data_IF_945684361682
#
_entry.id   IF_945684361682
#
_cell.length_a   1.000
_cell.length_b   1.000
_cell.length_c   1.000
_cell.angle_alpha   90.00
_cell.angle_beta   90.00
_cell.angle_gamma   90.00
#
_symmetry.space_group_name_H-M   'P 1'
#
loop_
_entity.id
_entity.type
_entity.pdbx_description
1 polymer ?
#
# COMPACT_ATOMS: atom_id res chain seq x y z
N UNK A 1 -12.50 -35.81 -2.84
CA UNK A 1 -12.64 -36.30 -1.69
C UNK A 1 -12.25 -34.44 -0.81
N UNK A 2 -10.64 -34.52 -0.36
CA UNK A 2 -10.64 -32.83 0.21
C UNK A 2 -10.59 -31.47 -0.91
N UNK A 3 -10.38 -31.76 -1.77
CA UNK A 3 -10.57 -30.65 -2.50
C UNK A 3 -12.21 -30.78 -3.05
N UNK A 4 -12.98 -31.34 -3.02
CA UNK A 4 -14.20 -31.39 -3.40
C UNK A 4 -14.99 -30.82 -2.25
N UNK A 5 -14.92 -31.05 -1.36
CA UNK A 5 -15.46 -30.39 -0.10
C UNK A 5 -15.12 -29.17 -0.18
N UNK A 6 -14.00 -28.92 0.07
CA UNK A 6 -13.62 -27.40 -0.23
C UNK A 6 -14.10 -26.34 -1.20
N UNK A 7 -14.28 -27.34 -2.64
CA UNK A 7 -15.10 -26.61 -3.85
C UNK A 7 -16.71 -26.35 -3.86
N UNK A 8 -17.18 -27.19 -2.95
CA UNK A 8 -18.83 -27.49 -2.15
C UNK A 8 -18.99 -26.11 -1.21
N UNK A 9 -17.65 -25.82 -0.13
CA UNK A 9 -18.12 -24.88 0.73
C UNK A 9 -18.01 -23.65 0.33
N UNK A 10 -16.78 -23.34 -1.04
CA UNK A 10 -16.38 -22.17 -1.48
C UNK A 10 -17.18 -22.04 -2.57
N UNK A 11 -18.61 -23.08 -2.40
CA UNK A 11 -19.90 -22.94 -4.04
C UNK A 11 -19.08 -22.67 -5.12
N UNK A 12 -18.09 -23.60 -5.20
CA UNK A 12 -17.07 -23.07 -6.61
C UNK A 12 -17.96 -23.99 -7.88
N UNK A 13 -18.97 -24.82 -7.42
CA UNK A 13 -19.82 -25.53 -8.75
C UNK A 13 -20.88 -24.99 -9.09
N UNK A 14 -20.95 -23.51 -9.03
CA UNK A 14 -22.12 -22.50 -10.15
C UNK A 14 -20.81 -22.11 -10.95
N UNK A 15 -21.20 -21.27 -11.80
CA UNK A 15 -20.35 -20.54 -12.93
C UNK A 15 -19.91 -19.33 -12.40
N UNK A 16 -19.00 -18.79 -12.21
CA UNK A 16 -18.33 -17.71 -12.17
C UNK A 16 -19.15 -16.64 -11.61
N UNK A 17 -20.17 -16.58 -12.81
CA UNK A 17 -20.60 -15.04 -12.98
C UNK A 17 -22.00 -14.79 -11.91
N UNK A 18 -22.69 -16.25 -11.45
CA UNK A 18 -23.54 -16.29 -10.69
C UNK A 18 -22.83 -16.07 -9.56
N UNK A 19 -21.99 -16.46 -9.42
CA UNK A 19 -21.34 -15.83 -7.92
C UNK A 19 -21.11 -14.42 -7.67
N UNK A 20 -20.49 -14.10 -8.31
CA UNK A 20 -19.86 -12.85 -9.17
C UNK A 20 -20.82 -11.98 -8.49
N UNK A 21 -22.57 -11.79 -9.13
CA UNK A 21 -23.73 -11.36 -9.23
C UNK A 21 -23.71 -11.63 -7.85
N UNK A 22 -23.70 -12.62 -7.21
CA UNK A 22 -24.60 -13.10 -5.97
C UNK A 22 -23.81 -12.47 -4.77
N UNK A 23 -22.19 -12.28 -5.25
CA UNK A 23 -21.61 -11.25 -4.20
C UNK A 23 -21.60 -10.18 -4.31
N UNK A 24 -21.86 -9.41 -5.46
CA UNK A 24 -22.05 -7.96 -5.53
C UNK A 24 -23.77 -7.81 -5.16
N UNK A 25 -24.51 -8.47 -5.25
CA UNK A 25 -25.32 -8.49 -4.53
C UNK A 25 -25.57 -8.45 -3.14
N UNK A 26 -25.11 -9.30 -1.91
CA UNK A 26 -24.42 -8.78 -0.88
C UNK A 26 -23.80 -7.72 -0.89
N UNK A 27 -22.95 -7.35 -1.51
CA UNK A 27 -22.27 -6.25 -0.90
C UNK A 27 -22.71 -4.97 -1.41
N UNK A 28 -23.84 -5.07 -2.34
CA UNK A 28 -24.96 -3.95 -2.32
C UNK A 28 -25.54 -3.79 -1.15
N UNK A 29 -26.07 -4.58 -0.47
CA UNK A 29 -26.54 -4.26 0.66
C UNK A 29 -25.61 -4.38 2.13
N UNK A 30 -24.12 -3.76 1.87
CA UNK A 30 -22.59 -3.84 2.80
C UNK A 30 -22.20 -5.15 3.30
N UNK A 31 -22.53 -6.04 3.09
CA UNK A 31 -22.08 -7.46 3.38
C UNK A 31 -21.02 -7.73 2.05
N UNK A 32 -19.72 -7.59 2.84
CA UNK A 32 -19.16 -8.48 2.46
C UNK A 32 -18.26 -9.35 2.38
N UNK A 33 -19.23 -10.42 3.47
CA UNK A 33 -18.64 -11.47 3.80
C UNK A 33 -17.64 -11.87 5.32
N UNK A 34 -17.25 -13.22 4.80
CA UNK A 34 -16.22 -13.50 5.49
C UNK A 34 -14.75 -13.65 4.75
N UNK A 35 -13.32 -13.51 5.65
CA UNK A 35 -12.33 -14.13 4.53
C UNK A 35 -12.00 -15.39 4.42
N UNK A 36 -12.10 -15.42 2.83
CA UNK A 36 -11.33 -16.96 2.92
C UNK A 36 -9.55 -17.37 3.13
N UNK A 37 -8.97 -16.70 3.67
CA UNK A 37 -8.05 -16.91 3.89
C UNK A 37 -8.07 -16.98 5.52
N UNK A 38 -8.42 -15.34 6.29
CA UNK A 38 -8.28 -15.59 7.86
C UNK A 38 -9.75 -16.29 8.71
N UNK A 39 -10.51 -16.05 7.78
CA UNK A 39 -12.11 -16.60 8.70
C UNK A 39 -13.01 -15.33 9.19
N UNK A 40 -12.60 -14.25 8.85
CA UNK A 40 -13.00 -13.51 10.05
C UNK A 40 -13.82 -12.33 9.14
N UNK A 41 -14.38 -11.62 9.33
CA UNK A 41 -15.39 -10.86 8.91
C UNK A 41 -14.11 -9.73 8.06
N UNK A 42 -14.75 -9.52 6.62
CA UNK A 42 -13.80 -8.82 5.19
C UNK A 42 -13.67 -7.27 5.79
N UNK A 43 -14.73 -6.62 6.64
CA UNK A 43 -14.86 -4.99 6.86
C UNK A 43 -13.75 -5.00 8.05
N UNK A 44 -13.50 -5.90 8.85
CA UNK A 44 -12.36 -5.71 10.13
C UNK A 44 -11.31 -6.25 9.54
N UNK A 45 -10.46 -6.68 8.70
CA UNK A 45 -9.81 -7.02 7.82
C UNK A 45 -9.38 -5.57 6.90
N UNK A 46 -10.22 -5.20 6.24
CA UNK A 46 -10.00 -3.29 5.61
C UNK A 46 -10.04 -2.63 6.65
N UNK A 47 -10.85 -2.50 8.22
CA UNK A 47 -10.51 -1.71 8.73
C UNK A 47 -8.86 -1.57 9.49
N UNK A 48 -8.22 -2.82 10.06
CA UNK A 48 -7.66 -2.77 10.29
C UNK A 48 -6.25 -2.40 9.52
N UNK A 49 -6.13 -2.85 8.30
CA UNK A 49 -5.19 -2.93 7.22
C UNK A 49 -5.04 -1.11 6.66
N UNK A 50 -6.27 -0.65 6.57
CA UNK A 50 -6.91 0.65 6.33
C UNK A 50 -6.07 1.38 7.45
N UNK A 51 -6.14 1.19 8.64
CA UNK A 51 -5.44 1.80 9.71
C UNK A 51 -3.86 2.08 9.72
N UNK A 52 -3.32 0.61 9.44
CA UNK A 52 -1.76 0.56 9.17
C UNK A 52 -1.39 1.56 7.99
N UNK A 53 -1.97 1.42 6.73
CA UNK A 53 -1.83 2.17 5.75
C UNK A 53 -1.58 3.97 6.11
N UNK A 54 -2.80 4.39 6.78
CA UNK A 54 -3.28 5.72 6.85
C UNK A 54 -2.28 5.77 8.27
N UNK A 55 -1.65 5.01 8.85
CA UNK A 55 -0.96 5.40 10.07
C UNK A 55 0.65 5.57 9.34
N UNK A 56 1.28 4.76 8.19
CA UNK A 56 2.37 4.75 7.88
C UNK A 56 2.29 5.82 6.51
N UNK A 57 1.01 6.52 5.82
CA UNK A 57 1.32 6.98 4.95
C UNK A 57 1.19 8.51 5.77
N UNK A 58 0.44 8.64 6.94
CA UNK A 58 0.64 10.00 7.75
C UNK A 58 2.48 10.40 8.53
N UNK A 59 2.74 9.14 8.75
CA UNK A 59 4.04 9.57 9.25
C UNK A 59 4.95 9.79 8.45
N UNK A 60 5.01 9.40 7.01
CA UNK A 60 5.32 9.27 6.23
C UNK A 60 5.44 10.71 5.48
N UNK A 61 4.21 11.01 5.62
CA UNK A 61 4.24 12.63 5.42
C UNK A 61 4.20 13.57 5.95
N UNK A 62 4.57 13.57 7.31
CA UNK A 62 5.02 14.21 8.38
C UNK A 62 6.37 14.44 8.31
N UNK A 63 6.83 13.11 7.99
CA UNK A 63 8.32 13.61 7.52
C UNK A 63 8.86 13.75 6.80
N UNK A 64 8.24 13.52 5.70
CA UNK A 64 8.51 14.07 4.39
C UNK A 64 8.41 15.92 4.60
N UNK A 65 7.63 16.50 4.92
CA UNK A 65 7.26 17.60 5.58
C UNK A 65 8.50 18.59 6.22
N UNK A 66 8.79 17.61 7.32
CA UNK A 66 9.70 18.29 8.37
C UNK A 66 11.23 17.62 7.75
N UNK A 67 11.52 17.25 6.16
CA UNK A 67 12.42 17.47 5.36
C UNK A 67 12.91 18.15 4.27
N UNK A 68 11.47 18.02 3.29
CA UNK A 68 11.46 18.39 2.18
C UNK A 68 11.33 20.10 2.26
N UNK A 69 10.68 21.07 3.37
CA UNK A 69 10.55 21.72 3.70
C UNK A 69 11.99 22.83 4.30
N UNK A 70 12.78 22.29 5.12
CA UNK A 70 13.83 22.97 5.22
C UNK A 70 14.98 23.16 4.10
N UNK A 71 14.80 21.42 3.98
CA UNK A 71 15.54 21.44 2.21
C UNK A 71 15.22 22.61 0.75
N UNK A 72 14.48 22.74 0.87
CA UNK A 72 13.49 23.07 -0.49
C UNK A 72 13.79 24.78 -0.04
N UNK A 73 13.62 25.23 1.04
CA UNK A 73 13.22 26.84 1.66
C UNK A 73 14.74 27.37 1.67
N UNK A 74 16.36 26.00 2.07
CA UNK A 74 17.71 26.52 1.88
C UNK A 74 17.70 26.46 0.18
N UNK A 75 17.93 25.36 0.05
CA UNK A 75 17.83 25.83 -1.57
C UNK A 75 17.36 26.53 -2.77
N UNK A 76 16.42 27.35 -2.38
CA UNK A 76 15.49 28.04 -2.75
C UNK A 76 16.63 29.17 -2.52
N UNK A 77 16.47 30.04 -1.18
CA UNK A 77 17.53 30.84 -0.92
C UNK A 77 18.33 30.97 -1.19
N UNK A 78 19.49 29.93 -1.50
CA UNK A 78 20.52 29.79 -2.39
C UNK A 78 20.41 29.41 -3.27
N UNK A 79 20.07 29.86 -4.50
CA UNK A 79 20.48 29.22 -6.06
C UNK A 79 21.92 29.13 -6.30
N UNK A 80 22.34 28.66 -7.03
CA UNK A 80 23.11 27.80 -7.54
C UNK A 80 24.93 27.59 -6.40
N UNK A 81 24.09 27.35 -5.56
CA UNK A 81 24.95 27.05 -4.47
C UNK A 81 25.42 25.38 -4.33
N UNK A 82 26.54 25.41 -3.56
CA UNK A 82 26.41 23.88 -3.77
C UNK A 82 25.98 22.65 -2.90
N UNK A 83 25.01 23.19 -1.93
CA UNK A 83 24.25 22.80 -1.61
C UNK A 83 22.90 22.39 -2.35
N UNK A 84 22.57 23.62 -2.93
CA UNK A 84 21.85 23.97 -4.17
C UNK A 84 21.68 22.67 -4.83
N UNK A 85 22.99 22.79 -5.69
CA UNK A 85 23.56 21.16 -6.70
C UNK A 85 23.35 19.76 -6.11
N UNK A 86 23.88 19.84 -5.01
CA UNK A 86 23.69 18.76 -4.10
C UNK A 86 22.22 17.73 -3.98
N UNK A 87 21.54 19.11 -3.42
CA UNK A 87 20.31 18.69 -3.27
C UNK A 87 19.45 18.02 -4.71
N UNK A 88 19.44 19.21 -5.53
CA UNK A 88 19.06 18.36 -6.86
C UNK A 88 19.48 17.56 -7.40
N UNK A 89 20.72 17.39 -7.33
CA UNK A 89 21.41 15.43 -7.85
C UNK A 89 20.60 14.49 -6.91
N UNK A 90 20.65 14.53 -5.94
CA UNK A 90 20.10 13.57 -4.90
C UNK A 90 18.58 13.48 -5.89
N UNK A 91 17.65 14.68 -5.33
CA UNK A 91 16.78 14.63 -6.07
C UNK A 91 16.15 13.73 -7.44
N UNK A 92 16.93 14.13 -8.13
CA UNK A 92 16.77 13.45 -10.09
C UNK A 92 16.94 12.12 -9.94
N UNK A 93 18.42 11.68 -8.63
CA UNK A 93 19.09 10.22 -9.08
C UNK A 93 17.78 9.29 -7.85
N UNK A 94 16.71 9.98 -7.15
CA UNK A 94 16.08 9.06 -6.31
C UNK A 94 14.44 9.05 -7.05
N UNK A 95 14.16 10.23 -7.85
CA UNK A 95 13.40 9.89 -8.78
C UNK A 95 13.32 9.28 -10.32
N UNK A 96 14.62 8.89 -10.61
CA UNK A 96 14.76 8.23 -11.71
C UNK A 96 15.28 6.72 -11.04
N UNK A 97 14.88 6.19 -10.19
CA UNK A 97 14.99 4.83 -9.40
C UNK A 97 13.56 4.39 -8.92
N UNK A 98 13.00 3.08 -9.77
CA UNK A 98 12.53 2.75 -9.67
C UNK A 98 11.71 2.27 -8.14
N UNK A 99 10.21 2.53 -7.86
CA UNK A 99 10.08 2.88 -6.34
C UNK A 99 10.28 1.06 -5.74
N UNK A 100 10.02 0.28 -6.00
CA UNK A 100 10.47 -0.96 -6.18
C UNK A 100 11.54 -1.81 -5.77
N UNK A 101 12.58 -1.24 -7.10
CA UNK A 101 13.89 -1.48 -6.68
C UNK A 101 14.33 -0.52 -5.27
N UNK A 102 14.63 0.77 -5.25
CA UNK A 102 14.56 1.21 -3.95
C UNK A 102 14.13 0.83 -2.55
N UNK A 103 12.75 0.49 -2.28
CA UNK A 103 12.24 -0.97 -1.93
C UNK A 103 13.21 -1.86 -1.37
N UNK A 104 13.61 -2.71 -2.55
CA UNK A 104 14.49 -3.85 -2.04
C UNK A 104 15.73 -3.81 -1.55
N UNK A 105 16.36 -1.78 -1.53
CA UNK A 105 17.90 -2.22 -1.46
C UNK A 105 17.59 -1.20 0.24
N UNK A 106 16.38 -0.98 0.60
CA UNK A 106 16.26 -0.27 2.13
C UNK A 106 16.14 -1.24 2.60
N UNK A 107 15.15 -2.04 1.94
CA UNK A 107 15.17 -3.88 3.01
C UNK A 107 16.57 -4.82 3.32
N UNK A 108 17.26 -4.22 2.24
CA UNK A 108 18.71 -5.19 2.19
C UNK A 108 19.55 -4.63 3.56
N UNK A 109 19.54 -2.82 3.57
CA UNK A 109 20.15 -2.12 4.91
C UNK A 109 19.50 -1.90 5.97
N UNK A 110 18.45 -2.00 5.98
CA UNK A 110 17.27 -1.84 7.28
C UNK A 110 16.70 -2.75 7.97
N UNK A 111 16.44 -4.51 7.03
CA UNK A 111 15.76 -5.39 7.80
C UNK A 111 16.70 -6.30 8.62
N UNK A 112 18.02 -5.43 9.04
CA UNK A 112 19.17 -6.60 10.28
C UNK A 112 18.34 -6.09 11.63
#
# INVERSE_FOLDING_TARGET
AAAEAVRLELGLNSPWIVQLWAWLGQLAHFDLGSSLVYGTPVIDEITTQLGYSLLLACGAFVASLLIALPVGIIAGLYPNSRFDRITMGISIFLRAVPAFALGIVLVLIFAV
#
